data_IF_834187402691
#
_entry.id   IF_834187402691
#
_cell.length_a   1.000
_cell.length_b   1.000
_cell.length_c   1.000
_cell.angle_alpha   90.00
_cell.angle_beta   90.00
_cell.angle_gamma   90.00
#
_symmetry.space_group_name_H-M   'P 1'
#
loop_
_entity.id
_entity.type
_entity.pdbx_description
1 polymer ?
#
# COMPACT_ATOMS: atom_id res chain seq x y z
N UNK A 1 -15.42 -9.42 16.98
CA UNK A 1 -16.30 -10.33 16.55
C UNK A 1 -16.28 -10.41 14.75
N UNK A 2 -16.02 -11.08 14.08
CA UNK A 2 -16.22 -11.15 12.98
C UNK A 2 -17.58 -12.49 12.20
N UNK A 3 -17.41 -12.84 11.21
CA UNK A 3 -17.96 -14.46 10.47
C UNK A 3 -18.29 -15.06 11.17
N UNK A 4 -16.78 -15.69 12.26
CA UNK A 4 -17.03 -16.82 12.64
C UNK A 4 -17.85 -16.85 14.09
N UNK A 5 -18.51 -15.47 14.45
CA UNK A 5 -19.26 -15.44 15.21
C UNK A 5 -21.09 -16.09 15.01
N UNK A 6 -21.19 -15.94 14.09
CA UNK A 6 -22.49 -15.97 13.61
C UNK A 6 -22.37 -17.56 13.00
N UNK A 7 -22.17 -18.88 12.72
CA UNK A 7 -21.96 -19.75 12.18
C UNK A 7 -21.17 -20.10 10.99
N UNK A 8 -21.11 -20.62 10.14
CA UNK A 8 -20.39 -21.28 9.05
C UNK A 8 -20.67 -20.38 7.67
N UNK A 9 -19.76 -19.63 7.33
CA UNK A 9 -20.14 -19.37 5.96
C UNK A 9 -20.46 -19.79 4.77
N UNK A 10 -21.58 -20.17 3.92
CA UNK A 10 -21.56 -21.01 3.02
C UNK A 10 -21.32 -20.54 1.54
N UNK A 11 -21.77 -19.13 1.41
CA UNK A 11 -21.23 -18.54 0.46
C UNK A 11 -21.16 -16.79 0.45
N UNK A 12 -20.93 -16.33 -0.58
CA UNK A 12 -21.12 -14.84 -0.50
C UNK A 12 -21.54 -14.80 -1.66
N UNK A 13 -22.81 -13.35 -1.82
CA UNK A 13 -23.19 -12.75 -3.03
C UNK A 13 -22.54 -11.29 -3.79
N UNK A 14 -21.77 -11.74 -4.24
CA UNK A 14 -20.67 -10.48 -4.31
C UNK A 14 -21.19 -9.30 -5.28
N UNK A 15 -21.17 -8.36 -5.37
CA UNK A 15 -21.55 -7.01 -6.11
C UNK A 15 -20.19 -6.48 -7.25
N UNK A 16 -20.69 -6.82 -8.19
CA UNK A 16 -19.25 -6.60 -9.48
C UNK A 16 -19.82 -4.99 -8.87
N UNK A 17 -18.12 -4.43 -9.35
CA UNK A 17 -18.19 -2.81 -9.50
C UNK A 17 -17.27 -2.32 -11.04
N UNK A 18 -17.96 -1.54 -11.78
CA UNK A 18 -17.14 -1.32 -13.04
C UNK A 18 -16.05 -0.47 -12.74
N UNK A 19 -15.27 -0.73 -14.01
CA UNK A 19 -13.20 -0.46 -13.06
C UNK A 19 -13.01 0.57 -15.13
N UNK A 20 -11.97 1.38 -14.94
CA UNK A 20 -11.95 1.47 -16.78
C UNK A 20 -11.06 0.26 -16.97
N UNK A 21 -10.80 0.19 -18.42
CA UNK A 21 -10.13 -0.73 -19.33
C UNK A 21 -8.66 -0.83 -18.71
N UNK A 22 -8.21 -0.04 -18.82
CA UNK A 22 -6.48 0.74 -18.55
C UNK A 22 -6.63 1.33 -17.20
N UNK A 23 -5.70 0.74 -15.88
CA UNK A 23 -5.22 1.36 -15.14
C UNK A 23 -3.72 1.90 -15.07
N UNK A 24 -3.59 2.96 -14.33
CA UNK A 24 -2.13 3.43 -14.46
C UNK A 24 -1.30 2.53 -12.93
N UNK A 25 -0.02 1.99 -12.88
CA UNK A 25 0.65 1.58 -11.71
C UNK A 25 1.46 1.87 -11.56
N UNK A 26 1.82 2.62 -10.47
CA UNK A 26 3.69 2.93 -9.78
C UNK A 26 4.04 2.05 -8.75
N UNK A 27 5.54 1.75 -8.84
CA UNK A 27 6.13 1.62 -7.30
C UNK A 27 7.91 2.08 -7.24
N UNK A 28 7.79 3.07 -6.47
CA UNK A 28 8.87 3.97 -6.23
C UNK A 28 9.43 3.66 -4.78
N UNK A 29 10.51 2.65 -4.86
CA UNK A 29 11.35 2.15 -3.89
C UNK A 29 12.75 3.26 -3.16
N UNK A 30 12.38 3.80 -1.83
CA UNK A 30 13.19 5.01 -1.13
C UNK A 30 13.37 3.75 -0.08
N UNK A 31 14.96 4.08 0.22
CA UNK A 31 16.13 3.16 0.97
C UNK A 31 15.64 4.54 2.19
N UNK A 32 16.21 4.35 3.02
CA UNK A 32 15.89 5.37 5.05
C UNK A 32 16.99 6.67 4.23
N UNK A 33 18.25 6.08 3.66
CA UNK A 33 19.17 7.41 3.40
C UNK A 33 18.62 8.34 2.43
N UNK A 34 17.95 8.11 1.82
CA UNK A 34 17.06 8.68 0.41
C UNK A 34 15.80 9.26 0.88
N UNK A 35 15.17 8.84 2.06
CA UNK A 35 14.14 9.46 2.54
C UNK A 35 14.46 9.85 4.02
N UNK A 36 15.04 10.91 4.06
CA UNK A 36 16.26 11.96 5.57
C UNK A 36 15.18 12.37 6.11
N UNK A 37 15.16 11.60 7.54
CA UNK A 37 14.01 12.01 8.50
C UNK A 37 12.87 11.56 8.20
N UNK A 38 12.60 10.94 7.56
CA UNK A 38 11.70 10.19 7.21
C UNK A 38 9.86 11.08 6.69
N UNK A 39 11.04 12.17 5.82
CA UNK A 39 9.84 13.45 4.91
C UNK A 39 9.03 12.72 4.45
N UNK A 40 9.08 11.74 2.96
CA UNK A 40 8.54 11.27 2.65
C UNK A 40 7.36 10.41 2.83
N UNK A 41 7.85 9.80 4.09
CA UNK A 41 6.82 8.85 4.81
C UNK A 41 5.76 9.60 5.27
N UNK A 42 6.79 10.73 6.59
CA UNK A 42 4.94 11.69 6.79
C UNK A 42 4.48 12.15 6.15
N UNK A 43 4.72 12.71 5.14
CA UNK A 43 3.97 13.28 4.20
C UNK A 43 2.90 12.14 3.40
N UNK A 44 3.40 10.89 2.94
CA UNK A 44 2.11 9.88 2.70
C UNK A 44 1.16 9.72 3.91
N UNK A 45 1.60 9.70 5.69
CA UNK A 45 0.65 9.30 6.58
C UNK A 45 -0.09 10.84 6.40
N UNK A 46 -0.10 11.73 5.87
CA UNK A 46 -0.55 13.07 6.53
C UNK A 46 -1.39 13.16 5.02
N UNK A 47 -1.35 12.70 4.10
CA UNK A 47 -1.65 13.11 2.75
C UNK A 47 -2.76 11.91 2.32
N UNK A 48 -1.91 10.39 2.21
CA UNK A 48 -2.46 9.62 1.50
C UNK A 48 -4.15 9.22 1.74
N UNK A 49 -4.50 9.37 3.12
CA UNK A 49 -6.44 9.34 2.87
C UNK A 49 -7.38 10.69 2.57
N UNK A 50 -6.36 11.60 2.09
CA UNK A 50 -6.76 12.85 1.66
C UNK A 50 -6.78 12.89 -0.28
N UNK A 51 -5.90 11.98 -0.53
CA UNK A 51 -5.87 11.53 -1.96
C UNK A 51 -7.31 11.82 -2.73
N UNK A 52 -7.27 11.81 -4.08
CA UNK A 52 -8.81 11.61 -4.75
C UNK A 52 -8.93 10.30 -5.38
N UNK A 53 -10.36 10.16 -4.61
CA UNK A 53 -10.97 8.77 -4.31
C UNK A 53 -10.13 7.42 -5.69
N UNK A 54 -9.85 7.89 -6.88
CA UNK A 54 -9.28 6.86 -7.97
C UNK A 54 -7.79 6.83 -7.77
N UNK A 55 -6.66 7.46 -6.94
CA UNK A 55 -5.71 7.49 -6.73
C UNK A 55 -5.55 6.91 -5.16
N UNK A 56 -5.16 5.34 -4.94
CA UNK A 56 -4.84 4.80 -3.94
C UNK A 56 -3.23 4.57 -3.96
N UNK A 57 -2.41 5.16 -3.12
CA UNK A 57 -1.31 4.93 -2.60
C UNK A 57 -0.95 4.19 -1.21
N UNK A 58 -0.14 2.35 -1.29
CA UNK A 58 0.22 2.03 -0.39
C UNK A 58 1.66 2.22 -0.19
N UNK A 59 2.08 2.21 1.56
CA UNK A 59 3.69 2.13 1.38
C UNK A 59 3.99 0.34 2.13
N UNK A 60 5.16 -0.23 1.49
CA UNK A 60 5.29 -1.52 1.73
C UNK A 60 6.41 -1.65 2.23
N UNK A 61 6.98 -1.76 3.61
CA UNK A 61 8.34 -1.97 4.24
C UNK A 61 8.94 -3.52 3.99
N UNK A 62 10.01 -3.53 3.39
CA UNK A 62 10.88 -4.18 3.27
C UNK A 62 12.62 -4.28 3.43
N UNK A 63 13.09 -5.62 3.92
CA UNK A 63 14.88 -5.45 4.48
C UNK A 63 15.04 -5.57 2.71
N UNK A 64 16.15 -4.55 2.09
CA UNK A 64 17.12 -4.83 1.35
C UNK A 64 18.58 -5.53 1.79
N UNK A 65 19.24 -5.87 0.96
CA UNK A 65 20.89 -5.93 1.42
C UNK A 65 21.27 -7.68 1.57
N UNK A 66 22.63 -7.91 1.73
CA UNK A 66 23.23 -9.34 1.88
C UNK A 66 24.09 -9.28 2.86
N UNK A 67 24.16 -10.26 3.46
CA UNK A 67 25.13 -10.35 4.40
C UNK A 67 25.83 -9.64 5.13
N UNK A 68 25.43 -9.19 6.05
CA UNK A 68 25.70 -8.62 7.41
C UNK A 68 25.27 -6.58 6.97
N UNK A 69 24.80 -6.13 5.66
CA UNK A 69 24.72 -5.08 5.20
C UNK A 69 22.90 -4.85 5.08
N UNK A 70 22.37 -5.10 5.94
CA UNK A 70 20.50 -5.14 6.17
C UNK A 70 20.42 -3.63 6.25
N UNK A 71 19.50 -3.14 5.12
CA UNK A 71 18.71 -1.44 5.14
C UNK A 71 17.64 -1.77 5.19
N UNK A 72 16.73 -1.14 5.78
CA UNK A 72 14.98 -1.49 5.52
C UNK A 72 14.75 0.03 4.44
N UNK A 73 13.99 -0.83 3.46
CA UNK A 73 13.45 0.01 2.49
C UNK A 73 11.85 0.29 2.27
N UNK A 74 11.51 1.37 2.24
CA UNK A 74 9.81 1.77 1.87
C UNK A 74 9.88 1.96 0.28
N UNK A 75 8.55 0.86 0.36
CA UNK A 75 8.20 0.46 -1.67
C UNK A 75 6.44 1.53 -1.51
N UNK A 76 7.20 2.90 -1.84
CA UNK A 76 4.99 2.72 -2.20
C UNK A 76 4.46 2.30 -3.58
N UNK A 77 3.68 2.24 -3.66
CA UNK A 77 3.11 1.17 -4.88
C UNK A 77 1.32 2.08 -4.90
N UNK A 78 1.20 2.60 -5.99
CA UNK A 78 0.06 3.08 -6.31
C UNK A 78 -0.37 2.45 -8.10
N UNK A 79 -1.90 2.92 -7.51
CA UNK A 79 -3.10 2.91 -8.87
C UNK A 79 -3.69 3.94 -8.90
N UNK A 80 -3.91 4.41 -10.29
CA UNK A 80 -5.30 5.17 -10.39
C UNK A 80 -5.48 5.16 -12.14
#
# INVERSE_FOLDING_TARGET
SGGGSFGIILAWKIKLVSVPSTITVFNVTKTLEQDADNKILSKWQVVADKLVEELFIRVVFNVAGNNGNKTVIASYKGQF
#
